data_IF_539237496069
#
_entry.id   IF_539237496069
#
_cell.length_a   1.000
_cell.length_b   1.000
_cell.length_c   1.000
_cell.angle_alpha   90.00
_cell.angle_beta   90.00
_cell.angle_gamma   90.00
#
_symmetry.space_group_name_H-M   'P 1'
#
loop_
_entity.id
_entity.type
_entity.pdbx_description
1 polymer ?
#
# COMPACT_ATOMS: atom_id res chain seq x y z
N UNK A 1 -19.10 -8.37 17.11
CA UNK A 1 -18.20 -9.45 16.22
C UNK A 1 -16.96 -9.72 16.81
N UNK A 2 -16.26 -10.68 17.29
CA UNK A 2 -14.91 -10.61 18.19
C UNK A 2 -14.06 -11.20 16.67
N UNK A 3 -12.45 -10.94 16.83
CA UNK A 3 -11.65 -11.69 16.11
C UNK A 3 -10.18 -11.86 16.75
N UNK A 4 -9.68 -12.13 16.31
CA UNK A 4 -7.90 -12.25 16.69
C UNK A 4 -7.29 -10.93 16.60
N UNK A 5 -7.36 -10.87 15.41
CA UNK A 5 -7.13 -9.29 14.67
C UNK A 5 -7.97 -9.03 13.51
N UNK A 6 -7.93 -7.71 13.77
CA UNK A 6 -8.89 -6.85 12.68
C UNK A 6 -7.49 -6.15 11.59
N UNK A 7 -7.58 -6.24 10.42
CA UNK A 7 -6.97 -5.27 9.39
C UNK A 7 -7.51 -4.48 9.04
N UNK A 8 -7.13 -3.04 8.73
CA UNK A 8 -8.12 -2.00 8.26
C UNK A 8 -7.34 -1.44 7.00
N UNK A 9 -8.21 -1.60 5.99
CA UNK A 9 -8.03 -1.20 4.71
C UNK A 9 -7.33 -2.88 4.32
N UNK A 10 -8.04 -2.86 2.70
CA UNK A 10 -7.91 -4.09 2.08
C UNK A 10 -6.96 -3.72 0.42
N UNK A 11 -5.74 -2.49 0.89
CA UNK A 11 -5.04 -2.70 -0.22
C UNK A 11 -3.95 -3.80 0.02
N UNK A 12 -2.46 -3.47 -0.83
CA UNK A 12 -1.81 -4.81 -0.57
C UNK A 12 -1.23 -5.00 0.45
N UNK A 13 -0.93 -4.07 1.40
CA UNK A 13 -0.16 -4.21 2.76
C UNK A 13 -1.25 -4.87 3.59
N UNK A 14 -1.85 -4.36 3.43
CA UNK A 14 -3.49 -5.05 4.32
C UNK A 14 -4.15 -6.76 3.68
N UNK A 15 -4.43 -7.00 2.73
CA UNK A 15 -4.15 -8.41 2.70
C UNK A 15 -2.83 -9.50 2.46
N UNK A 16 -1.73 -8.85 2.85
CA UNK A 16 -0.91 -9.53 2.90
C UNK A 16 -0.43 -9.83 4.62
N UNK A 17 -0.75 -8.86 5.22
CA UNK A 17 -0.70 -9.03 6.36
C UNK A 17 -1.78 -9.92 6.99
N UNK A 18 -3.27 -9.52 6.88
CA UNK A 18 -4.54 -10.41 6.83
C UNK A 18 -4.40 -12.03 6.57
N UNK A 19 -3.86 -12.44 5.34
CA UNK A 19 -3.96 -13.52 4.82
C UNK A 19 -2.49 -14.47 5.86
N UNK A 20 -1.82 -13.88 6.10
CA UNK A 20 -0.44 -14.08 6.74
C UNK A 20 -0.48 -14.23 8.19
N UNK A 21 -1.56 -13.56 8.74
CA UNK A 21 -2.17 -13.83 9.88
C UNK A 21 -2.91 -14.80 9.87
N UNK A 22 -3.69 -15.32 8.98
CA UNK A 22 -4.84 -16.18 8.91
C UNK A 22 -3.61 -17.59 8.22
N UNK A 23 -3.13 -17.78 7.93
CA UNK A 23 -2.15 -18.85 7.80
C UNK A 23 -1.61 -19.41 8.97
N UNK A 24 -1.10 -18.43 10.11
CA UNK A 24 -0.66 -18.66 11.39
C UNK A 24 -1.81 -19.07 12.67
N UNK A 25 -2.88 -19.20 11.79
CA UNK A 25 -3.70 -19.79 12.37
C UNK A 25 -4.73 -18.53 13.36
N UNK A 26 -4.71 -17.25 13.27
CA UNK A 26 -5.40 -16.63 14.07
C UNK A 26 -6.81 -16.01 12.87
N UNK A 27 -7.76 -15.80 14.15
CA UNK A 27 -9.06 -15.50 13.42
C UNK A 27 -9.14 -13.68 12.78
N UNK A 28 -8.75 -13.64 11.54
CA UNK A 28 -8.85 -12.52 10.98
C UNK A 28 -10.19 -11.96 10.30
N UNK A 29 -9.97 -10.48 10.50
CA UNK A 29 -11.39 -9.85 10.10
C UNK A 29 -10.79 -8.82 9.44
N UNK A 30 -10.99 -8.40 8.21
CA UNK A 30 -10.34 -7.24 7.14
C UNK A 30 -11.47 -6.33 7.04
N UNK A 31 -11.61 -5.13 6.92
CA UNK A 31 -12.55 -4.45 6.87
C UNK A 31 -12.04 -3.56 5.78
N UNK A 32 -13.07 -3.16 5.03
CA UNK A 32 -12.35 -1.98 4.00
C UNK A 32 -13.56 -1.07 3.48
N UNK A 33 -13.42 -0.05 2.98
CA UNK A 33 -14.05 0.67 3.03
C UNK A 33 -14.50 0.84 1.84
N UNK A 34 -13.78 0.41 0.43
CA UNK A 34 -14.69 0.47 -0.95
C UNK A 34 -15.37 -1.22 -1.04
N UNK A 35 -16.06 -0.89 -1.90
CA UNK A 35 -17.11 -2.30 -2.25
C UNK A 35 -15.95 -3.03 -3.18
N UNK A 36 -14.25 -3.31 -3.17
CA UNK A 36 -14.13 -4.38 -3.80
C UNK A 36 -12.39 -4.03 -3.16
N UNK A 37 -11.82 -5.02 -3.01
CA UNK A 37 -10.11 -5.27 -2.30
C UNK A 37 -9.30 -4.89 -3.29
N UNK A 38 -8.32 -4.18 -2.97
CA UNK A 38 -7.28 -3.72 -4.03
C UNK A 38 -7.33 -2.89 -4.83
N UNK A 39 -8.51 -1.83 -4.44
CA UNK A 39 -8.64 -0.58 -5.41
C UNK A 39 -7.75 0.07 -6.44
N UNK A 40 -7.09 0.52 -5.61
CA UNK A 40 -5.55 1.65 -5.82
C UNK A 40 -4.58 0.46 -6.52
N UNK A 41 -4.36 -0.32 -5.82
CA UNK A 41 -3.60 -1.79 -6.23
C UNK A 41 -3.74 -1.77 -7.67
N UNK A 42 -5.33 -1.91 -8.54
CA UNK A 42 -5.61 -2.11 -9.62
C UNK A 42 -5.46 -1.42 -10.39
N UNK A 43 -4.98 -0.15 -10.36
CA UNK A 43 -4.75 0.86 -11.30
C UNK A 43 -2.97 0.98 -11.44
N UNK A 44 -2.17 0.59 -10.68
CA UNK A 44 -0.58 0.71 -9.98
C UNK A 44 -0.05 0.41 -11.79
N UNK A 45 1.28 0.90 -12.05
CA UNK A 45 1.81 0.51 -13.23
C UNK A 45 1.08 0.93 -14.32
N UNK A 46 0.34 1.53 -14.82
CA UNK A 46 -0.68 2.24 -15.39
C UNK A 46 -1.77 1.08 -15.72
N UNK A 47 -2.05 -0.03 -14.77
CA UNK A 47 -2.85 -0.85 -15.15
C UNK A 47 -2.40 -2.21 -15.02
N UNK A 48 -0.72 -2.15 -14.70
CA UNK A 48 -0.35 -3.81 -14.93
C UNK A 48 0.85 -3.85 -14.25
N UNK A 49 0.77 -3.24 -12.87
CA UNK A 49 1.27 -3.25 -11.51
C UNK A 49 2.55 -3.62 -11.60
N UNK A 50 3.35 -2.52 -11.33
CA UNK A 50 5.04 -2.39 -10.62
C UNK A 50 4.76 -2.95 -9.42
N UNK A 51 5.17 -4.38 -9.15
CA UNK A 51 5.08 -5.32 -7.95
C UNK A 51 6.23 -4.70 -7.32
N UNK A 52 7.71 -4.70 -7.70
CA UNK A 52 8.97 -4.60 -7.04
C UNK A 52 9.89 -4.46 -8.15
N UNK A 53 11.15 -4.02 -7.56
CA UNK A 53 12.53 -4.09 -8.01
C UNK A 53 13.56 -4.66 -8.01
N UNK A 54 14.40 -5.56 -8.77
CA UNK A 54 15.34 -6.25 -8.41
C UNK A 54 16.94 -5.66 -8.50
N UNK A 55 17.17 -4.78 -7.32
CA UNK A 55 17.94 -3.89 -6.78
C UNK A 55 18.39 -4.95 -5.83
N UNK A 56 19.86 -4.64 -5.71
CA UNK A 56 20.37 -5.07 -4.16
C UNK A 56 19.44 -4.97 -3.15
N UNK A 57 19.33 -5.77 -1.86
CA UNK A 57 18.68 -4.81 -0.62
C UNK A 57 19.38 -3.43 -0.08
N UNK A 58 20.80 -2.91 -0.08
CA UNK A 58 21.23 -1.42 -0.19
C UNK A 58 20.49 -1.00 -0.95
N UNK A 59 21.08 -1.08 -1.99
CA UNK A 59 20.45 -0.08 -2.89
C UNK A 59 18.88 0.01 -3.21
N UNK A 60 17.94 -0.89 -3.02
CA UNK A 60 16.81 -0.80 -2.76
C UNK A 60 16.23 0.12 -1.28
N UNK A 61 17.09 -0.21 0.10
CA UNK A 61 16.80 0.56 0.80
C UNK A 61 17.27 1.93 0.53
N UNK A 62 18.18 2.14 -0.46
CA UNK A 62 18.90 3.48 -0.61
C UNK A 62 17.57 4.61 -1.44
N UNK A 63 16.58 3.90 -2.16
CA UNK A 63 15.57 4.69 -2.80
C UNK A 63 14.59 5.10 -1.81
N UNK A 64 14.32 4.93 -0.93
CA UNK A 64 13.89 5.01 0.42
C UNK A 64 14.51 6.35 1.20
N UNK A 65 15.45 6.92 1.12
CA UNK A 65 15.85 7.67 1.57
C UNK A 65 16.10 7.91 2.99
N UNK A 66 16.79 9.02 4.07
CA UNK A 66 17.33 8.78 5.32
C UNK A 66 16.50 7.71 6.26
N UNK A 67 15.20 7.42 6.06
CA UNK A 67 14.10 6.19 6.71
C UNK A 67 14.39 4.88 6.37
N UNK A 68 15.12 4.81 5.09
CA UNK A 68 15.55 3.44 4.58
C UNK A 68 15.90 2.20 5.85
N UNK A 69 16.58 2.84 6.38
CA UNK A 69 16.94 1.82 7.27
C UNK A 69 15.98 1.32 8.45
N UNK A 70 14.73 1.89 8.83
CA UNK A 70 13.85 1.50 9.28
C UNK A 70 13.51 -0.19 8.16
N UNK A 71 13.34 0.23 7.12
CA UNK A 71 12.76 -1.38 5.97
C UNK A 71 13.72 -2.83 6.35
N UNK A 72 15.10 -2.27 6.76
CA UNK A 72 16.11 -3.56 6.83
C UNK A 72 15.50 -4.82 7.65
N UNK A 73 14.30 -4.42 8.73
CA UNK A 73 14.44 -5.96 9.15
C UNK A 73 13.03 -6.53 8.63
N UNK A 74 12.33 -5.30 7.86
CA UNK A 74 10.99 -6.27 7.20
C UNK A 74 11.61 -7.17 5.85
N UNK A 75 12.65 -6.48 5.11
CA UNK A 75 13.36 -6.99 3.79
C UNK A 75 14.74 -7.67 4.02
N UNK A 76 14.58 -8.18 5.47
CA UNK A 76 15.34 -9.26 5.79
C UNK A 76 14.61 -10.14 5.72
N UNK A 77 13.27 -9.96 6.07
CA UNK A 77 12.36 -11.52 6.31
C UNK A 77 11.97 -11.63 5.00
N UNK A 78 11.81 -10.88 4.14
CA UNK A 78 10.65 -11.35 3.07
C UNK A 78 10.81 -9.84 1.66
N UNK A 79 11.39 -10.33 0.81
CA UNK A 79 11.87 -9.37 -0.22
C UNK A 79 11.66 -9.69 -1.82
N UNK A 80 12.15 -9.56 -2.77
CA UNK A 80 12.03 -9.38 -4.20
C UNK A 80 11.94 -10.85 -4.53
N UNK A 81 12.76 -11.88 -3.94
CA UNK A 81 12.60 -13.31 -4.39
C UNK A 81 11.06 -14.14 -3.59
N UNK A 82 11.13 -13.73 -2.42
CA UNK A 82 9.77 -14.06 -1.42
C UNK A 82 8.41 -13.89 -2.21
N UNK A 83 8.58 -13.02 -2.52
CA UNK A 83 7.40 -11.68 -3.36
C UNK A 83 7.14 -12.47 -4.72
N UNK A 84 8.03 -12.90 -5.58
CA UNK A 84 8.08 -13.62 -6.79
C UNK A 84 7.91 -14.33 -6.37
N UNK A 85 7.99 -15.89 -5.28
CA UNK A 85 7.97 -16.52 -5.36
C UNK A 85 6.34 -16.99 -4.88
N UNK A 86 6.27 -15.96 -3.50
CA UNK A 86 4.58 -15.77 -3.84
C UNK A 86 3.76 -16.04 -4.88
N UNK A 87 4.05 -14.87 -5.14
CA UNK A 87 3.27 -14.82 -6.70
C UNK A 87 2.77 -15.73 -7.48
N UNK A 88 4.25 -16.50 -7.71
CA UNK A 88 4.11 -17.71 -8.64
C UNK A 88 3.52 -18.89 -8.23
N UNK A 89 3.39 -18.77 -6.89
CA UNK A 89 2.47 -19.98 -6.18
C UNK A 89 1.12 -19.92 -6.20
N UNK A 90 1.23 -18.41 -6.65
CA UNK A 90 -0.91 -18.13 -6.74
C UNK A 90 -0.94 -17.70 -8.13
N UNK A 91 -0.22 -18.51 -9.09
CA UNK A 91 -0.17 -18.33 -10.41
C UNK A 91 -0.27 -17.04 -11.28
N UNK A 92 0.09 -16.38 -10.71
CA UNK A 92 1.11 -14.98 -11.20
C UNK A 92 2.52 -14.86 -11.51
N UNK A 93 2.99 -15.33 -12.59
CA UNK A 93 4.67 -15.37 -12.58
C UNK A 93 5.22 -13.70 -13.01
N UNK A 94 6.00 -13.89 -13.03
CA UNK A 94 6.40 -12.37 -13.13
C UNK A 94 8.03 -12.06 -14.26
N UNK A 95 7.93 -11.37 -14.91
CA UNK A 95 8.66 -10.44 -15.62
C UNK A 95 9.88 -9.31 -15.09
N UNK A 96 10.86 -9.23 -15.13
CA UNK A 96 11.93 -8.13 -15.11
C UNK A 96 11.78 -7.52 -16.62
N UNK A 97 11.52 -6.15 -16.52
CA UNK A 97 11.47 -5.23 -17.51
C UNK A 97 13.03 -3.93 -17.26
N UNK A 98 13.43 -3.03 -17.91
CA UNK A 98 14.14 -2.37 -18.04
C UNK A 98 14.43 -1.52 -16.16
N UNK A 99 15.19 -1.33 -15.73
CA UNK A 99 15.33 -0.88 -14.87
C UNK A 99 15.43 -1.68 -13.60
N UNK A 100 15.21 -2.96 -14.08
CA UNK A 100 14.89 -4.06 -12.89
C UNK A 100 13.44 -3.71 -12.49
N UNK A 101 12.37 -3.42 -12.89
CA UNK A 101 11.14 -3.01 -12.31
C UNK A 101 10.65 -4.70 -12.87
N UNK A 102 9.41 -5.12 -11.83
CA UNK A 102 8.75 -6.27 -11.35
C UNK A 102 7.45 -5.89 -12.33
N UNK A 103 7.18 -7.11 -12.85
CA UNK A 103 5.59 -7.20 -13.37
C UNK A 103 4.77 -8.37 -13.46
N UNK A 104 3.76 -8.54 -13.35
CA UNK A 104 3.28 -9.57 -13.98
C UNK A 104 3.43 -10.21 -15.31
N UNK A 105 3.36 -11.35 -15.65
CA UNK A 105 3.81 -12.19 -17.38
C UNK A 105 2.40 -11.39 -17.73
N UNK A 106 0.97 -11.69 -16.97
CA UNK A 106 -0.17 -10.70 -17.75
C UNK A 106 0.05 -9.57 -18.13
N UNK A 107 0.61 -8.74 -17.26
CA UNK A 107 0.40 -7.02 -17.73
C UNK A 107 -0.57 -6.58 -17.04
N UNK A 108 -1.42 -7.09 -16.11
CA UNK A 108 -2.71 -7.06 -15.76
C UNK A 108 -2.81 -7.02 -14.42
N UNK A 109 -2.90 -5.75 -14.07
CA UNK A 109 -2.68 -5.33 -12.50
C UNK A 109 -4.25 -6.27 -11.50
N UNK A 110 -5.17 -6.36 -12.49
CA UNK A 110 -6.25 -7.77 -11.95
C UNK A 110 -5.94 -8.67 -11.26
N UNK A 111 -5.06 -9.11 -11.93
CA UNK A 111 -4.08 -11.05 -11.65
C UNK A 111 -3.64 -10.40 -10.47
N UNK A 112 -2.88 -9.61 -10.17
CA UNK A 112 -2.32 -9.61 -8.71
C UNK A 112 -3.07 -9.16 -7.47
N UNK A 113 -3.82 -8.48 -7.77
CA UNK A 113 -4.83 -7.75 -6.99
C UNK A 113 -6.23 -9.59 -6.93
N UNK A 114 -6.57 -9.70 -7.62
CA UNK A 114 -7.18 -11.08 -7.62
C UNK A 114 -6.31 -12.54 -7.17
N UNK A 115 -5.31 -12.40 -7.13
CA UNK A 115 -4.68 -13.10 -6.31
C UNK A 115 -4.22 -13.36 -4.76
N UNK A 116 -4.21 -11.94 -4.60
CA UNK A 116 -4.39 -10.92 -3.31
C UNK A 116 -5.26 -11.89 -2.60
N UNK A 117 -6.88 -11.58 -3.05
CA UNK A 117 -7.99 -11.51 -2.79
C UNK A 117 -8.34 -13.18 -2.37
N UNK A 118 -7.63 -13.78 -3.40
CA UNK A 118 -8.08 -15.79 -3.12
C UNK A 118 -7.16 -15.30 -2.23
N UNK A 119 -5.70 -15.17 -1.68
CA UNK A 119 -4.59 -15.70 -0.69
C UNK A 119 -5.65 -15.57 0.44
N UNK A 120 -6.05 -14.19 0.95
CA UNK A 120 -7.35 -14.07 1.82
C UNK A 120 -7.90 -14.71 1.99
N UNK A 121 -9.43 -15.27 1.07
CA UNK A 121 -9.96 -16.05 1.26
C UNK A 121 -9.79 -17.91 1.16
N UNK A 122 -8.61 -18.30 0.84
CA UNK A 122 -8.00 -19.63 1.18
C UNK A 122 -7.49 -19.72 2.33
N UNK A 123 -7.08 -18.61 2.74
CA UNK A 123 -6.48 -18.63 4.34
C UNK A 123 -7.40 -18.01 5.64
N UNK A 124 -9.11 -18.40 4.96
CA UNK A 124 -10.09 -18.40 5.69
C UNK A 124 -10.46 -16.48 6.43
N UNK A 125 -9.79 -15.05 5.90
CA UNK A 125 -9.88 -13.69 6.08
C UNK A 125 -11.12 -14.11 5.92
N UNK A 126 -11.92 -13.49 6.78
CA UNK A 126 -13.92 -12.94 7.23
C UNK A 126 -13.39 -11.40 6.30
N UNK A 127 -13.81 -10.85 5.14
CA UNK A 127 -13.59 -9.48 4.60
C UNK A 127 -15.26 -8.96 4.87
N UNK A 128 -15.00 -7.51 5.62
CA UNK A 128 -16.35 -7.20 5.17
C UNK A 128 -16.02 -5.62 4.67
N UNK A 129 -16.98 -5.65 3.34
CA UNK A 129 -16.54 -4.55 2.29
C UNK A 129 -17.62 -3.46 3.11
N UNK A 130 -17.46 -2.17 2.53
CA UNK A 130 -18.76 -1.02 2.32
C UNK A 130 -18.25 -0.38 3.96
N UNK A 131 -17.11 -0.80 4.67
CA UNK A 131 -17.28 -0.78 5.88
C UNK A 131 -16.05 0.77 6.50
N UNK A 132 -15.88 1.79 6.77
CA UNK A 132 -14.96 2.42 6.71
C UNK A 132 -15.04 2.51 8.26
N UNK A 133 -13.66 2.14 8.74
CA UNK A 133 -13.28 2.06 10.19
C UNK A 133 -12.59 3.84 10.51
N UNK A 134 -13.61 4.68 11.58
CA UNK A 134 -13.64 5.73 12.12
C UNK A 134 -12.92 6.21 13.45
N UNK A 135 -13.00 4.79 14.20
CA UNK A 135 -12.17 5.34 15.59
C UNK A 135 -11.40 3.87 15.82
N UNK A 136 -10.41 3.80 16.90
CA UNK A 136 -9.94 3.19 17.59
C UNK A 136 -10.97 2.56 18.70
N UNK A 137 -11.16 1.29 19.36
CA UNK A 137 -11.65 1.41 20.69
C UNK A 137 -10.53 1.09 21.88
N UNK A 138 -10.01 1.84 22.52
CA UNK A 138 -9.43 1.90 23.96
C UNK A 138 -9.65 1.66 25.00
N UNK A 139 -9.60 0.78 25.75
CA UNK A 139 -9.50 0.98 27.13
C UNK A 139 -8.29 0.35 27.75
N UNK A 140 -7.86 0.60 28.92
CA UNK A 140 -6.69 0.69 30.09
C UNK A 140 -5.65 0.86 28.98
N UNK A 141 -5.81 1.87 28.33
CA UNK A 141 -4.36 2.41 27.45
C UNK A 141 -4.15 1.48 26.40
N UNK A 142 -5.00 0.15 25.72
CA UNK A 142 -4.90 -0.87 24.90
C UNK A 142 -5.81 -0.86 23.69
N UNK A 143 -5.28 -1.01 22.93
CA UNK A 143 -6.66 -1.20 21.59
C UNK A 143 -7.06 -2.15 21.81
N UNK A 144 -8.34 -2.22 21.40
CA UNK A 144 -9.29 -3.70 22.11
C UNK A 144 -10.35 -3.83 20.47
N UNK A 145 -10.07 -2.94 19.65
CA UNK A 145 -10.87 -3.02 18.31
C UNK A 145 -11.14 -1.88 17.95
N UNK A 146 -11.93 -1.50 16.52
CA UNK A 146 -12.39 -0.42 16.02
C UNK A 146 -13.78 -0.43 15.96
N UNK A 147 -14.31 1.22 15.53
CA UNK A 147 -15.72 1.10 15.21
C UNK A 147 -15.87 1.95 13.78
N UNK A 148 -16.63 1.94 13.42
CA UNK A 148 -17.37 1.99 12.17
C UNK A 148 -19.24 2.17 12.21
N UNK A 149 -19.44 3.90 12.40
CA UNK A 149 -20.29 4.03 12.46
C UNK A 149 -21.08 3.85 13.97
N UNK A 150 -22.07 3.37 13.62
CA UNK A 150 -22.84 2.64 15.09
C UNK A 150 -22.36 1.26 15.17
N UNK A 151 -21.57 0.71 14.63
CA UNK A 151 -20.93 -0.57 14.51
C UNK A 151 -19.64 -0.72 15.63
N UNK A 152 -19.46 -1.88 16.17
CA UNK A 152 -18.06 -1.78 16.62
C UNK A 152 -17.69 -3.13 16.53
N UNK A 153 -16.33 -3.21 16.67
CA UNK A 153 -15.71 -4.83 16.53
C UNK A 153 -14.45 -4.94 17.08
N UNK A 154 -14.82 -6.13 17.97
CA UNK A 154 -13.80 -6.31 19.19
C UNK A 154 -12.17 -6.81 18.65
N UNK A 155 -11.08 -7.06 18.97
CA UNK A 155 -10.12 -7.47 18.83
C UNK A 155 -8.93 -7.47 19.61
N UNK A 156 -8.08 -8.66 19.61
CA UNK A 156 -6.84 -8.09 20.58
C UNK A 156 -6.09 -7.22 19.87
N UNK A 157 -5.66 -7.29 18.81
CA UNK A 157 -4.67 -6.70 17.86
C UNK A 157 -5.73 -5.43 16.72
N UNK A 158 -5.65 -4.45 16.34
CA UNK A 158 -5.49 -3.96 14.75
C UNK A 158 -4.28 -3.77 14.38
N UNK A 159 -4.03 -3.79 12.86
CA UNK A 159 -3.28 -3.59 11.96
C UNK A 159 -4.00 -2.60 11.17
N UNK A 160 -3.32 -1.36 10.96
CA UNK A 160 -3.29 -0.31 10.24
C UNK A 160 -3.04 -0.38 8.90
N UNK A 161 -3.76 -0.62 8.02
CA UNK A 161 -3.02 -0.85 6.51
C UNK A 161 -4.06 -0.33 5.46
N UNK A 162 -4.58 1.46 6.12
CA UNK A 162 -5.66 2.43 5.49
C UNK A 162 -4.69 3.09 3.64
N UNK A 163 -3.11 2.98 3.97
CA UNK A 163 -2.78 3.54 2.71
C UNK A 163 -2.52 5.16 3.10
N UNK A 164 -2.16 5.92 1.89
CA UNK A 164 -1.70 7.36 2.50
C UNK A 164 -3.11 7.83 2.14
N UNK A 165 -2.64 9.32 1.14
CA UNK A 165 -3.93 10.55 0.94
C UNK A 165 -3.87 11.10 -0.20
N UNK A 166 -3.23 9.66 -1.26
CA UNK A 166 -2.94 9.93 -2.75
C UNK A 166 -4.41 9.17 -3.35
N UNK A 167 -4.41 9.56 -4.53
CA UNK A 167 -5.68 9.29 -5.39
C UNK A 167 -7.49 8.93 -4.44
N UNK A 168 -7.67 9.46 -3.95
CA UNK A 168 -8.76 9.28 -2.67
C UNK A 168 -9.69 8.44 -2.86
N UNK A 169 -10.19 8.98 -4.83
CA UNK A 169 -11.13 8.04 -4.97
C UNK A 169 -10.94 6.40 -4.87
N UNK A 170 -9.80 6.47 -4.64
CA UNK A 170 -9.14 4.53 -4.67
C UNK A 170 -9.47 4.18 -2.94
N UNK A 171 -10.05 4.68 -2.27
CA UNK A 171 -10.36 4.81 -0.53
C UNK A 171 -9.15 5.48 0.47
N UNK A 172 -8.00 5.57 -0.01
CA UNK A 172 -6.90 6.36 0.76
C UNK A 172 -7.01 7.72 0.81
N UNK A 173 -7.89 7.94 1.95
CA UNK A 173 -8.15 9.60 2.55
C UNK A 173 -7.11 9.89 3.30
N UNK A 174 -6.12 9.33 3.79
CA UNK A 174 -5.75 9.42 5.01
C UNK A 174 -5.83 9.40 6.47
N UNK A 175 -7.26 8.48 6.74
CA UNK A 175 -7.78 7.75 7.57
C UNK A 175 -6.49 7.75 8.72
N UNK A 176 -5.63 6.81 8.11
CA UNK A 176 -5.14 6.24 8.92
C UNK A 176 -3.97 7.09 10.10
N UNK A 177 -4.05 7.76 9.70
CA UNK A 177 -3.25 9.14 10.21
C UNK A 177 -3.87 9.57 11.20
N UNK A 178 -5.16 9.95 11.03
CA UNK A 178 -6.11 10.41 11.94
C UNK A 178 -6.34 9.78 13.16
N UNK A 179 -6.50 8.43 12.91
CA UNK A 179 -6.55 7.06 13.98
C UNK A 179 -5.46 6.51 14.81
N UNK A 180 -4.05 6.82 13.68
CA UNK A 180 -2.63 6.49 14.97
C UNK A 180 -2.65 8.01 15.51
N UNK A 181 -2.78 9.02 15.40
CA UNK A 181 -2.91 10.85 16.06
C UNK A 181 -3.74 10.02 17.05
N UNK A 182 -4.79 9.82 17.52
CA UNK A 182 -5.99 9.72 18.46
C UNK A 182 -5.64 8.44 19.32
N UNK A 183 -4.58 7.98 19.25
CA UNK A 183 -3.82 7.03 20.14
C UNK A 183 -2.13 7.21 20.09
N UNK A 184 -1.78 8.95 20.32
CA UNK A 184 -0.86 9.53 20.72
C UNK A 184 0.51 9.52 19.92
N UNK A 185 0.27 8.82 18.59
CA UNK A 185 1.43 8.84 17.95
C UNK A 185 1.65 9.96 17.09
N UNK A 186 2.49 10.70 16.60
CA UNK A 186 3.14 11.65 16.14
C UNK A 186 2.89 11.38 14.27
N UNK A 187 2.40 12.35 13.54
CA UNK A 187 1.76 12.59 12.40
C UNK A 187 3.12 13.52 11.76
N UNK A 188 4.27 12.33 11.12
CA UNK A 188 5.06 13.46 10.38
C UNK A 188 3.92 14.28 8.71
N UNK A 189 4.26 15.64 8.53
CA UNK A 189 3.63 16.50 7.69
C UNK A 189 3.47 15.68 6.59
N UNK A 190 2.47 15.09 6.08
CA UNK A 190 2.19 14.35 4.56
C UNK A 190 2.44 15.45 3.38
N UNK A 191 3.15 15.23 2.22
CA UNK A 191 3.42 16.14 1.16
C UNK A 191 2.93 15.15 0.23
N UNK A 192 2.54 15.60 -1.11
CA UNK A 192 2.58 15.21 -2.63
C UNK A 192 3.87 14.43 -2.68
N UNK A 193 3.83 13.50 -3.55
CA UNK A 193 5.22 12.91 -4.05
C UNK A 193 4.93 12.32 -5.05
N UNK A 194 5.69 12.04 -6.03
CA UNK A 194 5.79 11.78 -7.40
C UNK A 194 4.07 12.34 -7.89
N UNK A 195 3.84 13.17 -8.24
CA UNK A 195 2.69 14.23 -8.94
C UNK A 195 3.45 14.93 -9.77
N UNK A 196 2.77 14.89 -11.10
CA UNK A 196 3.04 16.47 -12.08
C UNK A 196 3.37 17.49 -11.74
N UNK A 197 3.90 18.23 -12.44
CA UNK A 197 4.62 19.61 -12.25
C UNK A 197 3.93 20.32 -12.99
N UNK A 198 2.93 21.87 -12.58
CA UNK A 198 2.45 22.34 -12.42
C UNK A 198 3.70 23.80 -13.36
N UNK A 199 3.29 23.88 -14.72
CA UNK A 199 3.89 25.17 -15.13
C UNK A 199 3.22 26.23 -15.53
N UNK A 200 3.79 27.73 -15.47
CA UNK A 200 2.88 28.62 -15.32
C UNK A 200 2.94 29.46 -16.73
N UNK A 201 4.11 28.72 -17.45
CA UNK A 201 4.62 29.25 -19.14
C UNK A 201 3.89 28.74 -20.30
N UNK A 202 3.24 29.64 -20.72
CA UNK A 202 1.98 29.17 -22.04
C UNK A 202 2.59 28.78 -22.93
N UNK A 203 3.62 28.32 -23.20
CA UNK A 203 4.06 27.42 -24.38
C UNK A 203 4.02 25.95 -23.84
N UNK A 204 4.34 25.69 -22.54
CA UNK A 204 3.95 24.11 -22.04
C UNK A 204 3.11 23.36 -23.05
N UNK A 205 1.47 24.08 -23.15
CA UNK A 205 0.32 23.22 -23.72
C UNK A 205 0.71 23.04 -24.85
N UNK A 206 1.69 23.98 -25.54
CA UNK A 206 1.60 23.15 -27.10
C UNK A 206 2.82 22.33 -27.23
N UNK A 207 3.43 21.71 -26.17
CA UNK A 207 4.06 20.65 -26.42
C UNK A 207 3.69 19.53 -25.91
N UNK A 208 2.40 19.31 -25.81
CA UNK A 208 1.50 18.17 -25.34
C UNK A 208 1.74 16.86 -26.22
N UNK A 209 2.08 15.57 -25.57
CA UNK A 209 2.59 14.34 -26.07
C UNK A 209 3.59 14.35 -26.74
N UNK A 210 4.37 15.47 -26.50
CA UNK A 210 5.77 15.26 -26.64
C UNK A 210 6.71 14.05 -25.89
N UNK A 211 7.35 13.02 -25.60
CA UNK A 211 7.92 12.61 -24.53
C UNK A 211 9.56 12.14 -24.31
N UNK A 212 10.51 13.16 -23.95
CA UNK A 212 11.96 13.20 -24.34
C UNK A 212 12.17 12.06 -23.57
N UNK A 213 13.30 11.32 -24.09
CA UNK A 213 14.15 10.70 -23.35
C UNK A 213 15.46 11.01 -23.17
N UNK A 214 16.44 10.52 -22.24
CA UNK A 214 17.17 10.18 -21.04
C UNK A 214 17.39 11.66 -20.99
N UNK A 215 16.80 12.76 -20.50
CA UNK A 215 17.06 13.97 -19.70
C UNK A 215 17.25 14.50 -18.16
N UNK A 216 17.96 15.36 -17.84
CA UNK A 216 18.11 15.29 -16.74
C UNK A 216 17.02 16.68 -16.30
N UNK A 217 16.48 16.36 -15.29
CA UNK A 217 15.58 17.87 -14.64
C UNK A 217 16.52 18.08 -13.41
N UNK A 218 16.53 19.64 -12.96
CA UNK A 218 17.05 20.03 -11.85
C UNK A 218 16.35 21.07 -11.32
N UNK A 219 15.82 20.84 -10.12
CA UNK A 219 14.85 21.95 -9.51
C UNK A 219 16.19 22.84 -9.10
N UNK A 220 15.92 24.18 -9.06
CA UNK A 220 16.68 25.61 -9.01
C UNK A 220 15.53 26.08 -7.56
N UNK A 221 15.73 26.02 -6.86
CA UNK A 221 15.34 27.43 -5.78
C UNK A 221 16.34 28.87 -4.88
N UNK A 222 15.96 29.74 -5.17
CA UNK A 222 16.56 31.67 -5.33
C UNK A 222 17.41 31.10 -6.23
N UNK A 223 17.61 30.41 -7.40
CA UNK A 223 18.81 30.10 -8.18
C UNK A 223 19.88 29.07 -8.20
N UNK A 224 19.36 28.86 -7.06
CA UNK A 224 20.28 27.75 -6.47
C UNK A 224 19.52 26.05 -7.10
N UNK A 225 20.88 25.27 -7.47
CA UNK A 225 19.94 23.40 -7.79
C UNK A 225 19.78 23.14 -6.15
N UNK A 226 18.84 22.44 -6.16
CA UNK A 226 18.66 21.75 -5.05
C UNK A 226 18.04 20.05 -5.19
#
# INVERSE_FOLDING_TARGET
>A
MSADIIVVGGGASGMMAAGRAAELGADVLLLEKMPRLGTKLRITGKGRCNLTNVATLDEFIAHFGPNGRFLYNAFGRFFVDDLRAFFARMGVPTVVERGGRVFPESNEAADVAEALRRYCQDAGVRVRYKTAVDRLLVEGGRVVGVGAGEAEFRARAVILATGGASYPATGSTGDGYRLAASVGHTIVPIRPALVPLETAEPWVPRMMGVSLRNVRATLYVDGKPV
#
